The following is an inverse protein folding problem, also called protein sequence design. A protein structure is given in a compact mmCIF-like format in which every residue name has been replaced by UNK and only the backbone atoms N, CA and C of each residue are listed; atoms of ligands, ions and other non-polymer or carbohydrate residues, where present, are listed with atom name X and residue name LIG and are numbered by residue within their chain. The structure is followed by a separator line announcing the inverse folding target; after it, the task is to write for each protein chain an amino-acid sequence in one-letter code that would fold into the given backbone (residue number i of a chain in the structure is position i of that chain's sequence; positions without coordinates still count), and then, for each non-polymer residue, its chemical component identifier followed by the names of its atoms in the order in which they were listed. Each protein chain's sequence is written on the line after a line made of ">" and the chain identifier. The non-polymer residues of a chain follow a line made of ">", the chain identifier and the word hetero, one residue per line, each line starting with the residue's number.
data_IF_124454702418
#
_entry.id   IF_124454702418
#
_cell.length_a   1.000
_cell.length_b   1.000
_cell.length_c   1.000
_cell.angle_alpha   90.00
_cell.angle_beta   90.00
_cell.angle_gamma   90.00
#
_symmetry.space_group_name_H-M   'P 1'
#
loop_
_entity.id
_entity.type
_entity.pdbx_description
1 polymer ?
#
# COMPACT_ATOMS: atom_id res chain seq x y z
N UNK A 1 10.52 0.63 30.33
CA UNK A 1 11.46 0.87 29.37
C UNK A 1 10.50 1.87 27.96
N UNK A 2 10.91 3.02 28.47
CA UNK A 2 10.67 3.80 27.15
C UNK A 2 11.65 4.36 26.29
N UNK A 3 11.37 3.58 24.90
CA UNK A 3 12.17 4.08 23.89
C UNK A 3 11.63 5.25 23.37
N UNK A 4 12.61 6.39 24.40
CA UNK A 4 12.47 7.77 23.42
C UNK A 4 12.95 7.77 22.39
N UNK A 5 12.68 7.14 21.18
CA UNK A 5 13.10 6.68 19.80
C UNK A 5 12.13 8.20 18.96
N UNK A 6 13.13 9.46 18.73
CA UNK A 6 12.81 10.04 17.65
C UNK A 6 13.31 9.49 16.57
N UNK A 7 12.69 8.04 16.35
CA UNK A 7 12.83 7.38 14.88
C UNK A 7 11.66 7.63 14.02
N UNK A 8 11.98 8.32 13.06
CA UNK A 8 10.78 8.89 12.07
C UNK A 8 9.61 7.87 12.25
N UNK A 9 8.72 8.34 12.21
CA UNK A 9 7.26 7.29 12.18
C UNK A 9 7.45 6.70 10.86
N UNK A 10 7.42 5.46 10.37
CA UNK A 10 7.09 5.29 9.11
C UNK A 10 5.53 4.59 9.09
N UNK A 11 4.43 4.97 8.05
CA UNK A 11 3.58 3.75 7.96
C UNK A 11 3.35 3.25 6.76
N UNK A 12 2.74 2.20 6.28
CA UNK A 12 2.62 1.78 5.27
C UNK A 12 1.59 1.63 4.93
N UNK A 13 1.20 2.09 3.50
CA UNK A 13 -0.18 2.39 3.12
C UNK A 13 -0.62 1.21 1.49
N UNK A 14 -1.41 0.45 2.16
CA UNK A 14 -1.65 -1.08 1.10
C UNK A 14 -2.93 -0.27 0.24
N UNK A 15 -2.84 -0.16 -0.67
CA UNK A 15 -3.72 -0.08 -1.88
C UNK A 15 -3.35 -0.38 -3.28
N UNK A 16 -4.60 -0.85 -4.05
CA UNK A 16 -4.82 -1.28 -5.36
C UNK A 16 -5.15 -0.62 -6.25
N UNK A 17 -5.24 -1.41 -7.58
CA UNK A 17 -6.35 -0.36 -9.01
C UNK A 17 -6.07 -1.17 -9.78
N UNK A 18 -6.80 -1.29 -10.98
CA UNK A 18 -6.63 -1.81 -12.37
C UNK A 18 -5.40 -0.94 -12.92
N UNK A 19 -4.62 -1.59 -13.85
CA UNK A 19 -3.51 -0.51 -14.37
C UNK A 19 -3.88 -0.81 -15.54
N UNK A 20 -3.35 0.29 -16.53
CA UNK A 20 -3.74 0.42 -17.77
C UNK A 20 -2.95 -0.51 -18.86
N UNK A 21 -1.82 -0.95 -18.31
CA UNK A 21 -1.82 -2.08 -19.17
C UNK A 21 -0.60 -2.88 -17.86
N UNK A 22 -0.60 -4.41 -18.08
CA UNK A 22 0.09 -4.75 -17.40
C UNK A 22 1.73 -4.40 -17.40
N UNK A 23 2.14 -4.32 -18.49
CA UNK A 23 3.64 -3.64 -18.06
C UNK A 23 3.79 -2.58 -17.54
N UNK A 24 3.10 -1.64 -17.45
CA UNK A 24 3.40 -0.22 -16.84
C UNK A 24 2.66 0.08 -15.45
N UNK A 25 3.72 0.61 -14.65
CA UNK A 25 2.65 1.20 -13.36
C UNK A 25 1.83 2.30 -13.29
N UNK A 26 0.90 2.25 -14.17
CA UNK A 26 -0.09 3.61 -14.60
C UNK A 26 -1.36 2.83 -14.30
N UNK A 27 -1.83 3.51 -12.77
CA UNK A 27 -3.88 2.88 -12.64
C UNK A 27 -4.64 3.82 -13.52
N UNK A 28 -5.38 2.76 -14.40
CA UNK A 28 -6.41 3.22 -15.25
C UNK A 28 -7.35 4.20 -14.77
N UNK A 29 -7.74 4.24 -13.64
CA UNK A 29 -8.31 5.42 -12.87
C UNK A 29 -8.45 5.58 -11.19
N UNK A 30 -7.01 6.78 -11.38
CA UNK A 30 -6.68 7.33 -9.96
C UNK A 30 -8.03 7.66 -9.47
N UNK A 31 -9.02 7.88 -9.73
CA UNK A 31 -10.05 8.27 -8.43
C UNK A 31 -11.33 6.66 -7.93
N UNK A 32 -10.60 5.91 -8.80
CA UNK A 32 -11.23 3.82 -8.39
C UNK A 32 -9.99 3.44 -7.53
N UNK A 33 -9.55 3.68 -6.75
CA UNK A 33 -8.75 3.22 -5.78
C UNK A 33 -9.45 2.39 -4.71
N UNK A 34 -8.83 0.75 -4.82
CA UNK A 34 -9.24 -0.25 -3.53
C UNK A 34 -7.99 0.39 -2.59
N UNK A 35 -8.39 1.19 -1.37
CA UNK A 35 -7.90 1.39 -0.36
C UNK A 35 -8.53 0.32 0.47
N UNK A 36 -6.77 -0.64 0.81
CA UNK A 36 -6.77 -1.94 1.91
C UNK A 36 -6.70 -1.08 3.44
N UNK A 37 -5.43 -0.44 3.38
CA UNK A 37 -5.90 0.44 4.94
C UNK A 37 -4.16 0.61 4.98
N UNK A 38 -4.08 1.08 6.13
CA UNK A 38 -2.50 2.05 6.98
C UNK A 38 -2.19 1.03 8.00
N UNK A 39 -1.29 0.82 7.43
CA UNK A 39 -0.71 -0.26 9.36
C UNK A 39 0.57 0.57 9.59
N UNK A 40 0.87 0.47 10.87
CA UNK A 40 1.77 0.73 11.43
C UNK A 40 3.26 -0.24 11.62
N UNK A 41 3.40 -1.32 11.00
CA UNK A 41 3.69 -2.41 10.89
C UNK A 41 4.14 -3.12 9.24
N UNK A 42 4.87 -3.01 8.69
CA UNK A 42 5.50 -4.03 7.00
C UNK A 42 5.00 -4.94 7.18
N UNK A 43 5.14 -6.02 8.15
CA UNK A 43 4.70 -7.68 8.47
C UNK A 43 3.40 -7.26 7.85
N UNK A 44 2.90 -6.66 8.93
CA UNK A 44 1.24 -6.10 9.14
C UNK A 44 0.10 -6.07 7.55
N UNK A 45 1.42 -4.99 6.86
CA UNK A 45 1.06 -4.30 5.41
C UNK A 45 0.96 -5.59 4.33
N UNK A 46 2.03 -6.28 4.39
CA UNK A 46 2.56 -7.34 3.40
C UNK A 46 1.77 -8.12 4.24
N UNK A 47 1.32 -8.66 5.24
CA UNK A 47 -0.28 -9.66 5.24
C UNK A 47 -1.49 -9.49 4.13
N UNK A 48 -1.68 -7.88 4.51
CA UNK A 48 -3.22 -7.50 4.17
C UNK A 48 -2.65 -7.19 2.58
N UNK A 49 -1.55 -7.09 1.90
CA UNK A 49 -1.11 -7.00 0.62
C UNK A 49 -1.33 -7.94 -0.04
N UNK A 50 -0.73 -9.25 0.34
CA UNK A 50 -0.55 -10.67 0.05
C UNK A 50 -2.24 -11.48 0.01
N UNK A 51 -2.68 -10.57 1.14
CA UNK A 51 -4.35 -11.64 1.09
C UNK A 51 -5.02 -11.04 -0.12
N UNK A 52 -5.00 -9.83 -0.41
CA UNK A 52 -5.76 -9.26 -1.20
C UNK A 52 -5.19 -9.02 -2.70
N UNK A 53 -3.94 -9.11 -2.74
CA UNK A 53 -3.28 -9.85 -4.66
C UNK A 53 -3.94 -11.02 -5.03
N UNK A 54 -3.73 -11.85 -4.20
CA UNK A 54 -4.41 -13.81 -4.21
C UNK A 54 -5.41 -13.62 -4.46
N UNK A 55 -6.52 -13.11 -4.11
CA UNK A 55 -7.90 -12.40 -4.45
C UNK A 55 -8.55 -11.99 -5.66
N UNK A 56 -7.45 -11.26 -6.28
CA UNK A 56 -7.66 -10.57 -7.71
C UNK A 56 -6.98 -11.21 -9.01
N UNK A 57 -6.36 -12.61 -8.16
CA UNK A 57 -5.75 -13.09 -9.46
C UNK A 57 -5.83 -13.58 -10.35
N UNK A 58 -7.92 -14.06 -10.91
CA UNK A 58 -8.35 -13.41 -12.34
C UNK A 58 -8.71 -12.02 -12.72
N UNK A 59 -8.31 -11.40 -12.20
CA UNK A 59 -8.39 -9.81 -13.16
C UNK A 59 -6.20 -9.78 -12.98
N UNK A 60 -6.11 -9.80 -14.21
CA UNK A 60 -4.74 -9.61 -15.17
C UNK A 60 -4.28 -8.50 -14.88
N UNK A 61 -5.10 -7.26 -14.55
CA UNK A 61 -4.56 -6.08 -14.44
C UNK A 61 -4.88 -5.11 -12.94
N UNK A 62 -5.50 -5.82 -12.54
CA UNK A 62 -5.69 -5.91 -10.76
C UNK A 62 -4.18 -5.71 -10.06
N UNK A 63 -3.58 -4.54 -9.52
CA UNK A 63 -2.34 -5.11 -9.06
C UNK A 63 -2.47 -3.95 -7.52
N UNK A 64 -2.03 -4.69 -6.54
CA UNK A 64 -1.38 -3.70 -5.44
C UNK A 64 -0.52 -3.79 -5.46
N UNK A 65 -0.49 -2.69 -4.13
CA UNK A 65 1.38 -1.96 -4.05
C UNK A 65 1.27 -1.60 -2.29
N UNK A 66 2.41 -1.59 -1.94
CA UNK A 66 3.05 -1.49 -0.58
C UNK A 66 3.53 -0.04 -1.05
N UNK A 67 3.36 1.04 -0.13
CA UNK A 67 4.47 1.97 -0.35
C UNK A 67 4.76 2.11 1.21
N UNK A 68 5.52 3.31 1.77
CA UNK A 68 6.45 3.75 2.73
C UNK A 68 5.81 5.13 2.89
N UNK A 69 5.29 5.56 3.81
CA UNK A 69 5.09 6.84 4.32
C UNK A 69 5.87 7.24 5.65
N UNK A 70 6.79 7.97 5.41
CA UNK A 70 7.38 8.42 6.63
C UNK A 70 6.45 9.85 6.97
N UNK A 71 6.06 9.81 8.26
CA UNK A 71 5.47 11.01 8.75
C UNK A 71 6.32 11.71 9.32
N UNK A 72 6.39 13.10 8.38
CA UNK A 72 7.00 14.07 8.27
C UNK A 72 5.43 15.42 8.31
N UNK A 73 5.68 16.27 9.47
CA UNK A 73 4.40 17.41 9.40
C UNK A 73 5.28 18.30 8.77
N UNK A 74 4.43 19.39 8.00
CA UNK A 74 4.99 20.70 7.57
C UNK A 74 3.86 21.44 8.41
N UNK A 75 4.60 21.98 9.31
CA UNK A 75 4.10 23.23 10.27
C UNK A 75 4.32 24.41 9.22
#
# INVERSE_FOLDING_TARGET
>A
MNKSNNEKQVLYLVFGGELEEISKKVIRNPDDIDLVGIFSSRDKAYDAWKAKSQQMVDNALMRYFIIDIPLSFQD
#
